data_IF_047569308361
#
_entry.id   IF_047569308361
#
_cell.length_a   1.000
_cell.length_b   1.000
_cell.length_c   1.000
_cell.angle_alpha   90.00
_cell.angle_beta   90.00
_cell.angle_gamma   90.00
#
_symmetry.space_group_name_H-M   'P 1'
#
loop_
_entity.id
_entity.type
_entity.pdbx_description
1 polymer ?
#
# COMPACT_ATOMS: atom_id res chain seq x y z
N UNK A 1 -9.09 28.86 -5.55
CA UNK A 1 -8.07 28.14 -4.53
C UNK A 1 -6.76 27.19 -4.85
N UNK A 2 -7.38 25.76 -5.65
CA UNK A 2 -6.61 24.85 -6.24
C UNK A 2 -5.61 25.53 -7.37
N UNK A 3 -6.37 25.95 -8.44
CA UNK A 3 -5.36 27.06 -9.48
C UNK A 3 -4.49 28.00 -8.76
N UNK A 4 -5.01 28.80 -7.95
CA UNK A 4 -4.49 30.30 -7.55
C UNK A 4 -3.31 29.52 -6.90
N UNK A 5 -3.17 28.45 -6.17
CA UNK A 5 -2.18 27.68 -5.46
C UNK A 5 -1.06 26.96 -6.11
N UNK A 6 -1.24 26.75 -7.64
CA UNK A 6 -0.47 25.65 -8.96
C UNK A 6 -0.92 24.48 -9.43
N UNK A 7 -2.53 24.17 -8.71
CA UNK A 7 -2.52 23.25 -8.95
C UNK A 7 -3.85 23.48 -9.88
N UNK A 8 -3.42 22.18 -11.09
CA UNK A 8 -5.03 21.90 -11.90
C UNK A 8 -5.66 20.40 -11.90
N UNK A 9 -6.85 20.51 -11.07
CA UNK A 9 -7.98 19.72 -11.11
C UNK A 9 -8.30 18.85 -12.34
N UNK A 10 -7.78 19.44 -13.15
CA UNK A 10 -8.68 18.65 -14.61
C UNK A 10 -7.57 18.11 -15.46
N UNK A 11 -7.43 16.79 -16.27
CA UNK A 11 -6.86 16.34 -17.27
C UNK A 11 -7.16 16.70 -18.51
N UNK A 12 -5.71 17.23 -19.16
CA UNK A 12 -6.28 18.06 -20.62
C UNK A 12 -6.55 16.65 -21.70
N UNK A 13 -6.85 17.07 -22.98
CA UNK A 13 -7.25 16.41 -23.91
C UNK A 13 -6.08 15.12 -24.26
N UNK A 14 -5.18 15.46 -23.98
CA UNK A 14 -3.47 14.55 -23.93
C UNK A 14 -3.53 13.39 -23.30
N UNK A 15 -3.65 13.70 -22.19
CA UNK A 15 -4.11 12.68 -20.86
C UNK A 15 -5.44 11.59 -21.18
N UNK A 16 -6.23 12.22 -21.68
CA UNK A 16 -7.56 11.91 -22.24
C UNK A 16 -7.22 10.81 -23.19
N UNK A 17 -6.37 10.93 -24.63
CA UNK A 17 -6.13 10.35 -25.08
C UNK A 17 -5.08 9.18 -24.81
N UNK A 18 -3.95 9.26 -24.01
CA UNK A 18 -3.21 8.61 -22.83
C UNK A 18 -3.93 7.16 -22.75
N UNK A 19 -5.15 7.91 -21.50
CA UNK A 19 -5.97 7.19 -20.99
C UNK A 19 -6.64 6.13 -21.91
N UNK A 20 -7.29 6.89 -23.05
CA UNK A 20 -8.07 6.07 -23.42
C UNK A 20 -7.50 5.24 -24.47
N UNK A 21 -6.19 5.46 -25.31
CA UNK A 21 -5.22 4.34 -25.87
C UNK A 21 -4.92 3.04 -25.11
N UNK A 22 -4.70 3.66 -23.51
CA UNK A 22 -4.26 2.30 -22.41
C UNK A 22 -5.56 1.55 -22.04
N UNK A 23 -5.53 0.01 -22.57
CA UNK A 23 -6.68 -0.46 -22.29
C UNK A 23 -6.52 -1.77 -21.41
N UNK A 24 -5.01 -2.44 -21.17
CA UNK A 24 -4.69 -3.55 -20.13
C UNK A 24 -3.79 -3.08 -19.15
N UNK A 25 -3.57 -3.51 -18.43
CA UNK A 25 -2.37 -3.67 -17.44
C UNK A 25 -1.11 -3.14 -18.56
N UNK A 26 -0.04 -2.99 -17.40
CA UNK A 26 1.44 -3.22 -18.19
C UNK A 26 1.65 -5.02 -18.17
N UNK A 27 2.43 -5.55 -19.71
CA UNK A 27 3.04 -6.83 -19.20
C UNK A 27 4.10 -6.60 -18.69
N UNK A 28 4.62 -7.95 -18.01
CA UNK A 28 5.90 -8.06 -17.95
C UNK A 28 7.13 -8.24 -18.82
N UNK A 29 8.26 -7.56 -18.56
CA UNK A 29 9.20 -7.54 -19.29
C UNK A 29 10.06 -8.36 -19.19
N UNK A 30 10.96 -8.96 -20.31
CA UNK A 30 12.05 -10.08 -19.85
C UNK A 30 13.12 -9.53 -18.87
N UNK A 31 13.07 -10.82 -17.63
CA UNK A 31 13.77 -10.65 -16.33
C UNK A 31 12.96 -9.90 -15.03
N UNK A 32 11.48 -10.18 -15.54
CA UNK A 32 10.57 -10.00 -13.83
C UNK A 32 10.68 -10.96 -13.82
N UNK A 33 10.81 -11.09 -12.00
CA UNK A 33 10.63 -12.61 -11.27
C UNK A 33 9.32 -12.73 -11.46
N UNK A 34 8.86 -14.10 -11.10
CA UNK A 34 7.56 -14.52 -11.30
C UNK A 34 7.51 -14.67 -9.41
N UNK A 35 6.46 -13.90 -8.89
CA UNK A 35 6.27 -14.28 -7.49
C UNK A 35 5.00 -13.78 -7.42
N UNK A 36 4.24 -14.30 -7.87
CA UNK A 36 2.88 -14.76 -7.67
C UNK A 36 2.23 -15.95 -6.69
N UNK A 37 3.34 -16.55 -6.73
CA UNK A 37 3.02 -17.58 -5.97
C UNK A 37 3.31 -17.05 -4.33
N UNK A 38 3.38 -16.30 -4.00
CA UNK A 38 3.67 -15.93 -2.89
C UNK A 38 2.36 -15.37 -1.93
N UNK A 39 2.57 -15.35 -0.63
CA UNK A 39 1.09 -15.13 0.09
C UNK A 39 1.01 -13.49 0.56
N UNK A 40 0.90 -12.61 -1.07
CA UNK A 40 0.62 -11.61 -1.06
C UNK A 40 -0.49 -10.70 -0.47
N UNK A 41 -0.69 -9.64 0.25
CA UNK A 41 -1.82 -9.09 0.94
C UNK A 41 -1.75 -7.73 0.43
N UNK A 42 -2.67 -6.91 0.76
CA UNK A 42 -2.88 -5.35 0.92
C UNK A 42 -3.70 -5.58 2.25
N UNK A 43 -3.25 -4.22 3.05
CA UNK A 43 -4.09 -3.64 4.11
C UNK A 43 -4.23 -1.91 4.20
N UNK A 44 -5.56 -2.01 3.93
CA UNK A 44 -6.10 -0.59 2.96
C UNK A 44 -7.12 0.06 4.31
N UNK A 45 -7.54 1.40 3.38
CA UNK A 45 -8.78 1.55 3.98
C UNK A 45 -9.92 0.72 3.31
N UNK A 46 -11.16 0.69 3.78
CA UNK A 46 -12.19 -0.48 3.31
C UNK A 46 -12.66 0.11 2.24
N UNK A 47 -12.49 1.43 1.99
CA UNK A 47 -12.99 2.42 0.43
C UNK A 47 -11.88 2.61 -0.61
N UNK A 48 -10.56 1.51 -0.34
CA UNK A 48 -9.74 1.72 -1.44
C UNK A 48 -9.85 0.97 -2.28
N UNK A 49 -9.12 2.28 -3.63
CA UNK A 49 -9.22 0.96 -4.79
C UNK A 49 -7.79 1.27 -5.42
N UNK A 50 -7.08 1.96 -4.91
CA UNK A 50 -5.59 2.36 -5.78
C UNK A 50 -5.13 1.50 -4.08
N UNK A 51 -4.99 0.55 -4.58
CA UNK A 51 -3.53 -0.50 -4.12
C UNK A 51 -2.72 -0.15 -4.59
N UNK A 52 -1.55 1.35 -3.73
CA UNK A 52 -0.13 1.31 -4.04
C UNK A 52 0.83 -0.28 -3.36
N UNK A 53 0.41 -0.52 -2.36
CA UNK A 53 1.26 -1.78 -2.14
C UNK A 53 0.80 -2.90 -1.88
N UNK A 54 1.55 -4.21 -1.78
CA UNK A 54 1.23 -5.40 -1.31
C UNK A 54 2.54 -5.55 -0.69
N UNK A 55 2.02 -6.73 0.65
CA UNK A 55 3.53 -6.99 1.44
C UNK A 55 3.36 -8.36 1.69
N UNK A 56 4.40 -9.53 2.11
CA UNK A 56 4.38 -10.48 2.30
C UNK A 56 5.89 -11.13 3.20
N UNK A 57 5.98 -11.74 3.76
CA UNK A 57 6.75 -12.44 4.84
C UNK A 57 7.54 -13.73 5.03
N UNK A 58 8.60 -14.00 5.22
CA UNK A 58 9.50 -15.03 5.16
C UNK A 58 10.41 -15.37 6.37
N UNK A 59 10.25 -16.43 7.42
CA UNK A 59 10.90 -16.69 8.37
C UNK A 59 12.64 -17.41 7.60
N UNK A 60 13.63 -16.96 7.76
CA UNK A 60 15.11 -17.27 7.58
C UNK A 60 15.61 -18.32 8.83
N UNK A 61 16.13 -19.34 8.42
CA UNK A 61 16.60 -19.96 9.26
C UNK A 61 17.74 -19.81 10.12
N UNK A 62 18.24 -18.36 9.82
CA UNK A 62 19.20 -17.72 11.64
C UNK A 62 17.51 -16.82 12.36
N UNK A 63 16.38 -16.75 12.03
CA UNK A 63 15.18 -16.97 12.90
C UNK A 63 15.04 -14.86 12.57
N UNK A 64 16.13 -14.41 11.76
CA UNK A 64 15.64 -13.09 10.81
C UNK A 64 14.81 -13.15 9.84
N UNK A 65 13.49 -12.08 9.75
CA UNK A 65 12.47 -12.19 8.88
C UNK A 65 12.91 -11.13 7.24
N UNK A 66 12.88 -12.21 6.57
CA UNK A 66 12.26 -11.65 5.09
C UNK A 66 11.03 -11.35 4.99
N UNK A 67 11.26 -9.58 4.55
CA UNK A 67 10.02 -8.84 4.02
C UNK A 67 10.12 -8.38 2.98
N UNK A 68 8.87 -8.69 1.74
CA UNK A 68 9.11 -8.40 0.50
C UNK A 68 7.92 -7.20 0.32
N UNK A 69 8.13 -5.65 0.09
CA UNK A 69 7.05 -4.62 -0.33
C UNK A 69 7.10 -4.96 -2.07
N UNK A 70 6.21 -5.19 -2.10
CA UNK A 70 5.83 -4.77 -3.64
C UNK A 70 5.04 -3.46 -4.05
N UNK A 71 5.41 -2.79 -4.66
CA UNK A 71 4.77 -1.31 -4.84
C UNK A 71 4.58 -0.88 -6.43
N UNK A 72 3.33 -0.90 -6.81
CA UNK A 72 2.77 -0.85 -8.01
C UNK A 72 3.43 0.22 -8.77
N UNK A 73 4.05 -0.62 -10.34
CA UNK A 73 4.49 -0.10 -11.07
C UNK A 73 3.95 0.99 -11.88
N UNK A 74 3.79 2.11 -11.45
CA UNK A 74 2.98 3.26 -12.68
C UNK A 74 3.80 3.52 -13.53
N UNK A 75 5.04 3.73 -13.39
CA UNK A 75 6.08 3.92 -14.54
C UNK A 75 5.92 3.32 -15.92
N UNK A 76 5.34 2.36 -15.92
CA UNK A 76 5.28 1.07 -16.73
C UNK A 76 4.30 1.49 -17.78
N UNK A 77 3.16 1.96 -16.96
CA UNK A 77 2.42 3.30 -17.88
C UNK A 77 2.20 4.20 -17.67
N UNK A 78 2.79 5.16 -17.20
CA UNK A 78 3.13 6.37 -17.38
C UNK A 78 4.57 6.51 -17.56
N UNK A 79 4.94 6.66 -18.30
CA UNK A 79 6.37 6.89 -18.81
C UNK A 79 7.09 7.70 -19.18
N UNK A 80 8.02 8.22 -18.72
CA UNK A 80 8.86 9.43 -18.54
C UNK A 80 8.55 10.60 -20.43
N UNK A 81 7.28 11.68 -19.62
CA UNK A 81 7.41 12.63 -20.26
C UNK A 81 6.18 12.32 -21.43
N UNK A 82 5.42 11.51 -21.05
CA UNK A 82 3.95 11.14 -21.64
C UNK A 82 3.04 12.22 -21.24
N UNK A 83 2.11 12.09 -21.82
CA UNK A 83 1.26 13.53 -21.50
C UNK A 83 0.67 13.47 -19.49
N UNK A 84 0.74 12.03 -19.38
CA UNK A 84 -0.12 11.76 -17.47
C UNK A 84 1.06 11.89 -16.71
N UNK A 85 3.03 12.15 -17.54
CA UNK A 85 3.81 12.02 -16.58
C UNK A 85 3.88 13.48 -16.47
N UNK A 86 4.08 14.61 -17.37
CA UNK A 86 3.60 16.16 -17.83
C UNK A 86 2.72 16.42 -16.50
N UNK A 87 1.76 16.31 -16.73
CA UNK A 87 0.03 16.81 -15.78
C UNK A 87 0.85 16.35 -14.18
N UNK A 88 1.25 15.04 -13.95
CA UNK A 88 1.64 14.66 -12.72
C UNK A 88 2.66 15.55 -12.17
N UNK A 89 3.53 15.29 -12.88
CA UNK A 89 4.79 16.43 -12.57
C UNK A 89 4.20 17.66 -12.05
N UNK A 90 3.24 18.63 -12.58
CA UNK A 90 3.05 20.04 -12.43
C UNK A 90 2.34 20.11 -10.91
N UNK A 91 1.39 18.86 -11.10
CA UNK A 91 0.57 18.75 -9.69
C UNK A 91 1.47 18.17 -8.69
N UNK A 92 2.39 17.19 -8.58
CA UNK A 92 3.59 16.56 -7.69
C UNK A 92 2.44 15.65 -6.24
N UNK A 93 1.45 15.69 -6.34
CA UNK A 93 0.60 15.03 -5.44
C UNK A 93 -0.76 14.70 -5.78
N UNK A 94 -1.46 14.01 -5.34
CA UNK A 94 -3.09 13.73 -5.13
C UNK A 94 -3.65 14.78 -3.94
N UNK A 95 -4.59 15.64 -4.01
CA UNK A 95 -4.93 16.76 -3.29
C UNK A 95 -6.07 16.09 -2.40
N UNK A 96 -6.47 15.25 -1.41
CA UNK A 96 -7.76 14.97 -0.39
C UNK A 96 -8.12 15.87 0.12
N UNK A 97 -9.72 16.36 -0.35
CA UNK A 97 -9.93 17.70 -0.14
C UNK A 97 -10.89 17.01 0.70
N UNK A 98 -12.19 17.85 1.84
CA UNK A 98 -13.35 17.17 2.62
C UNK A 98 -14.58 16.25 2.26
N UNK A 99 -14.49 16.45 0.49
CA UNK A 99 -15.50 16.59 -0.33
C UNK A 99 -15.24 15.60 -1.65
N UNK A 100 -14.04 16.35 -2.31
CA UNK A 100 -13.27 15.59 -3.46
C UNK A 100 -12.02 15.61 -3.31
N UNK A 101 -11.56 14.18 -3.64
CA UNK A 101 -9.93 13.99 -4.16
C UNK A 101 -9.94 14.45 -5.70
N UNK A 102 -8.57 15.09 -5.76
CA UNK A 102 -7.75 15.67 -6.81
C UNK A 102 -6.91 14.96 -7.01
N UNK A 103 -6.91 13.37 -7.77
CA UNK A 103 -5.95 12.38 -8.08
C UNK A 103 -5.05 13.19 -9.09
N UNK A 104 -3.62 12.79 -8.69
CA UNK A 104 -2.49 13.29 -9.24
C UNK A 104 -2.42 12.34 -10.62
N UNK A 105 -3.22 11.58 -10.77
CA UNK A 105 -3.19 10.67 -11.98
C UNK A 105 -4.62 10.39 -12.60
N UNK A 106 -5.16 9.82 -13.84
CA UNK A 106 -6.60 9.41 -14.18
C UNK A 106 -6.74 8.18 -12.74
N UNK A 107 -8.07 8.21 -12.88
CA UNK A 107 -8.27 6.81 -12.15
C UNK A 107 -8.02 5.68 -12.65
N UNK A 108 -8.12 5.30 -13.90
CA UNK A 108 -8.09 4.18 -14.92
C UNK A 108 -6.43 3.62 -14.50
N UNK A 109 -5.51 4.87 -14.31
CA UNK A 109 -4.48 4.49 -13.85
C UNK A 109 -4.26 3.76 -12.84
N UNK A 110 -4.28 4.70 -11.91
CA UNK A 110 -4.54 4.49 -10.41
C UNK A 110 -5.08 3.04 -9.18
N UNK A 111 -6.51 3.47 -10.09
CA UNK A 111 -7.75 2.21 -9.32
C UNK A 111 -7.57 1.11 -10.28
N UNK A 112 -6.86 0.87 -11.11
CA UNK A 112 -7.39 -0.75 -12.11
C UNK A 112 -5.74 -0.52 -12.55
N UNK A 113 -5.53 -0.25 -13.48
CA UNK A 113 -3.64 -0.39 -13.99
C UNK A 113 -3.20 -0.70 -13.58
N UNK A 114 -2.74 -0.34 -12.31
CA UNK A 114 -1.48 -0.36 -11.93
C UNK A 114 -1.80 -0.63 -10.42
N UNK A 115 -2.78 -0.22 -9.83
CA UNK A 115 -3.87 -0.74 -8.48
C UNK A 115 -3.29 -1.96 -8.49
N UNK A 116 -2.69 -2.87 -7.33
CA UNK A 116 -2.55 -4.22 -6.83
C UNK A 116 -3.80 -4.91 -6.50
N UNK A 117 -4.88 -4.74 -7.22
CA UNK A 117 -6.38 -5.56 -7.09
C UNK A 117 -6.06 -7.06 -6.73
N UNK A 118 -7.05 -7.49 -6.12
CA UNK A 118 -7.14 -8.90 -5.83
C UNK A 118 -7.16 -9.61 -6.75
N UNK A 119 -6.57 -11.16 -6.76
CA UNK A 119 -6.84 -11.85 -7.55
C UNK A 119 -6.14 -11.39 -9.29
N UNK A 120 -5.38 -10.30 -9.37
CA UNK A 120 -4.89 -9.82 -10.59
C UNK A 120 -3.83 -9.91 -10.51
N UNK A 121 -2.69 -10.22 -11.73
CA UNK A 121 -1.46 -9.90 -12.04
C UNK A 121 -1.11 -9.01 -12.42
N UNK A 122 0.20 -8.41 -11.67
CA UNK A 122 0.67 -6.98 -11.75
C UNK A 122 2.57 -6.84 -11.73
N UNK A 123 2.83 -5.99 -12.75
CA UNK A 123 3.87 -5.88 -12.27
C UNK A 123 4.44 -4.84 -10.97
N UNK A 124 5.24 -5.08 -10.30
CA UNK A 124 5.45 -4.10 -9.33
C UNK A 124 6.86 -4.24 -8.95
N UNK A 125 7.39 -2.80 -8.49
CA UNK A 125 8.29 -2.73 -8.02
C UNK A 125 8.82 -3.55 -6.25
N UNK A 126 9.76 -4.48 -6.32
CA UNK A 126 9.72 -5.33 -5.04
C UNK A 126 11.18 -5.03 -4.30
N UNK A 127 10.32 -4.58 -3.37
CA UNK A 127 11.83 -4.12 -2.43
C UNK A 127 11.84 -4.80 -1.33
N UNK A 128 13.22 -5.73 -0.87
CA UNK A 128 13.36 -7.11 -0.44
C UNK A 128 14.38 -6.57 0.51
N UNK A 129 13.76 -6.69 2.03
CA UNK A 129 14.78 -6.48 3.24
C UNK A 129 14.83 -7.38 4.32
N UNK A 130 15.86 -7.46 5.39
CA UNK A 130 16.08 -8.53 6.00
C UNK A 130 15.90 -8.31 7.47
N UNK A 131 14.87 -8.19 7.93
CA UNK A 131 15.00 -7.56 9.75
C UNK A 131 14.75 -8.26 10.50
N UNK A 132 16.81 -8.51 11.62
CA UNK A 132 16.90 -9.37 12.12
C UNK A 132 16.14 -9.29 13.09
N UNK A 133 16.85 -10.58 14.00
CA UNK A 133 16.31 -10.56 15.51
C UNK A 133 16.23 -9.50 16.66
N UNK A 134 17.25 -8.71 16.42
CA UNK A 134 17.51 -7.70 17.59
C UNK A 134 16.74 -6.35 16.82
N UNK A 135 16.15 -6.44 15.51
CA UNK A 135 15.65 -5.39 14.46
C UNK A 135 16.12 -4.44 13.64
N UNK A 136 17.98 -4.45 13.91
CA UNK A 136 18.48 -4.30 12.85
C UNK A 136 17.85 -4.57 10.98
N UNK A 137 17.99 -3.33 10.31
CA UNK A 137 17.40 -3.58 8.76
C UNK A 137 18.73 -3.85 7.84
N UNK A 138 18.37 -4.68 6.67
CA UNK A 138 19.64 -4.16 6.15
C UNK A 138 18.55 -4.62 4.59
N UNK A 139 18.89 -3.39 3.48
CA UNK A 139 18.20 -3.75 2.03
C UNK A 139 18.81 -4.98 1.42
N UNK A 140 18.42 -5.86 0.64
CA UNK A 140 18.58 -6.81 0.27
C UNK A 140 19.22 -6.47 -1.28
N UNK A 141 17.57 -6.06 -2.03
CA UNK A 141 17.75 -5.74 -3.48
C UNK A 141 16.49 -5.20 -4.15
N UNK A 142 16.21 -4.89 -4.96
CA UNK A 142 15.41 -4.05 -5.49
C UNK A 142 15.56 -4.36 -7.18
N UNK A 143 13.97 -4.82 -7.35
CA UNK A 143 13.64 -5.26 -8.50
C UNK A 143 12.35 -5.61 -8.85
N UNK A 144 12.10 -5.92 -10.21
CA UNK A 144 10.70 -6.04 -10.87
C UNK A 144 10.11 -6.92 -10.77
N UNK A 145 8.57 -7.30 -9.94
CA UNK A 145 8.10 -8.72 -10.01
C UNK A 145 6.84 -8.69 -10.15
N UNK A 146 6.49 -9.86 -10.99
CA UNK A 146 4.93 -10.12 -10.99
C UNK A 146 4.51 -10.58 -9.69
N UNK A 147 3.30 -10.30 -9.58
CA UNK A 147 2.90 -10.30 -8.21
C UNK A 147 1.08 -10.47 -8.53
N UNK A 148 0.77 -11.63 -7.43
CA UNK A 148 -0.39 -11.63 -7.32
C UNK A 148 -1.21 -11.40 -6.06
N UNK A 149 -2.17 -10.52 -5.81
CA UNK A 149 -2.69 -9.66 -4.33
C UNK A 149 -3.53 -11.42 -4.05
N UNK A 150 -3.79 -12.03 -3.02
CA UNK A 150 -4.59 -12.90 -2.57
C UNK A 150 -5.29 -12.18 -1.70
N UNK A 151 -5.43 -11.22 -0.34
CA UNK A 151 -6.47 -10.69 -0.21
C UNK A 151 -6.46 -8.73 -0.18
N UNK A 152 -7.28 -8.59 0.02
CA UNK A 152 -7.30 -6.91 0.31
C UNK A 152 -8.34 -6.68 1.81
N UNK A 153 -7.83 -6.23 2.70
CA UNK A 153 -7.82 -6.35 4.27
C UNK A 153 -7.85 -5.04 4.64
N UNK A 154 -8.64 -4.52 5.66
CA UNK A 154 -8.83 -3.56 6.16
C UNK A 154 -7.99 -3.10 7.55
N UNK A 155 -8.02 -1.94 7.68
CA UNK A 155 -6.98 -1.43 8.73
C UNK A 155 -7.39 -1.61 10.10
N UNK A 156 -8.89 -1.62 10.37
CA UNK A 156 -9.70 -1.61 11.58
C UNK A 156 -10.25 -3.18 11.64
N UNK A 157 -10.21 -3.93 10.48
CA UNK A 157 -10.80 -5.29 11.00
C UNK A 157 -9.56 -5.96 11.53
N UNK A 158 -8.38 -5.84 10.34
CA UNK A 158 -6.97 -6.63 10.94
C UNK A 158 -6.76 -6.21 11.64
N UNK A 159 -6.14 -4.79 12.53
CA UNK A 159 -5.56 -4.39 13.80
C UNK A 159 -6.19 -5.00 14.74
N UNK A 160 -7.58 -4.53 15.10
CA UNK A 160 -8.16 -5.47 15.91
C UNK A 160 -8.01 -6.58 16.65
N UNK A 161 -8.04 -7.83 15.20
CA UNK A 161 -7.68 -9.04 15.18
C UNK A 161 -6.35 -9.55 15.86
N UNK A 162 -5.06 -8.40 15.13
CA UNK A 162 -3.74 -8.49 15.47
C UNK A 162 -3.29 -8.50 16.93
N UNK A 163 -3.42 -7.65 17.73
CA UNK A 163 -3.70 -7.15 18.71
C UNK A 163 -4.19 -7.72 19.80
N UNK A 164 -5.56 -8.77 19.50
CA UNK A 164 -5.51 -10.28 20.14
C UNK A 164 -4.31 -11.21 20.07
N UNK A 165 -4.35 -11.46 21.31
CA UNK A 165 -3.05 -12.70 21.55
C UNK A 165 -3.93 -14.21 21.24
N UNK A 166 -2.59 -15.03 20.20
CA UNK A 166 -3.51 -16.16 20.01
C UNK A 166 -4.28 -16.96 21.37
N UNK A 167 -5.49 -17.18 20.96
CA UNK A 167 -6.58 -17.81 21.66
C UNK A 167 -7.67 -16.51 22.28
N UNK A 168 -7.35 -15.41 22.10
CA UNK A 168 -8.25 -14.61 22.37
C UNK A 168 -9.67 -14.62 21.53
N UNK A 169 -10.39 -13.92 21.74
CA UNK A 169 -11.98 -14.15 21.11
C UNK A 169 -12.37 -13.14 20.25
N UNK A 170 -11.71 -12.57 19.90
CA UNK A 170 -12.11 -11.63 18.45
C UNK A 170 -11.30 -12.82 17.18
N UNK A 171 -12.34 -13.11 16.22
CA UNK A 171 -11.82 -14.03 15.33
C UNK A 171 -11.36 -13.20 14.15
N UNK A 172 -10.60 -13.94 13.59
CA UNK A 172 -9.78 -13.78 12.10
C UNK A 172 -11.15 -12.72 11.10
N UNK A 173 -10.56 -11.74 10.34
CA UNK A 173 -11.61 -11.08 9.57
C UNK A 173 -11.82 -12.38 8.08
N UNK A 174 -12.86 -12.41 7.52
CA UNK A 174 -13.47 -13.48 6.97
C UNK A 174 -12.47 -13.87 5.54
N UNK A 175 -11.90 -12.83 4.80
CA UNK A 175 -11.22 -13.24 3.99
C UNK A 175 -9.42 -13.95 4.78
N UNK A 176 -9.41 -13.54 5.93
CA UNK A 176 -8.07 -14.24 6.89
C UNK A 176 -8.96 -15.63 7.01
N UNK A 177 -9.88 -16.04 6.98
CA UNK A 177 -10.03 -17.16 7.58
C UNK A 177 -9.99 -18.10 6.33
N UNK A 178 -10.33 -18.07 5.73
CA UNK A 178 -10.84 -18.19 4.14
C UNK A 178 -9.55 -18.81 3.33
N UNK A 179 -8.43 -17.95 3.52
CA UNK A 179 -7.38 -18.03 2.47
C UNK A 179 -6.60 -18.61 3.42
N UNK A 180 -5.63 -19.74 2.81
CA UNK A 180 -4.93 -20.57 3.38
C UNK A 180 -3.11 -19.79 3.66
N UNK A 181 -3.18 -20.10 5.10
CA UNK A 181 -1.92 -19.43 5.51
C UNK A 181 -1.67 -18.50 5.62
N UNK A 182 -2.49 -17.56 5.49
CA UNK A 182 -2.76 -15.91 5.81
C UNK A 182 -2.69 -15.40 6.98
N UNK A 183 -3.61 -15.70 7.99
CA UNK A 183 -3.66 -16.07 9.31
C UNK A 183 -1.53 -15.88 9.96
N UNK A 184 -1.52 -17.19 9.77
CA UNK A 184 0.52 -17.10 9.80
C UNK A 184 1.11 -16.14 9.09
N UNK A 185 0.75 -15.41 7.73
CA UNK A 185 1.14 -14.58 7.46
C UNK A 185 1.33 -13.20 7.95
N UNK A 186 -0.03 -13.02 8.27
CA UNK A 186 -0.06 -12.13 9.08
C UNK A 186 0.27 -11.45 10.39
N UNK A 187 0.44 -12.79 11.20
CA UNK A 187 1.00 -12.42 12.35
C UNK A 187 2.88 -12.05 12.68
N UNK A 188 3.90 -13.06 11.17
CA UNK A 188 5.05 -12.88 11.00
C UNK A 188 5.18 -11.25 10.52
N UNK A 189 4.26 -10.95 9.73
CA UNK A 189 4.70 -9.38 9.43
C UNK A 189 4.60 -8.30 10.78
N UNK A 190 3.33 -8.67 11.18
CA UNK A 190 3.41 -8.49 12.85
C UNK A 190 4.33 -8.35 13.37
N UNK A 191 5.25 -9.24 14.12
CA UNK A 191 6.25 -9.96 14.42
C UNK A 191 7.50 -9.02 14.16
N UNK A 192 7.69 -8.75 12.69
CA UNK A 192 8.76 -8.05 11.68
C UNK A 192 8.43 -6.20 12.46
N UNK A 193 7.26 -6.21 12.34
CA UNK A 193 6.58 -4.41 12.32
C UNK A 193 7.18 -4.16 14.06
N UNK A 194 6.77 -4.83 14.98
CA UNK A 194 7.40 -4.91 16.34
C UNK A 194 8.61 -5.05 16.43
N UNK A 195 9.62 -5.54 15.52
CA UNK A 195 11.36 -5.21 15.71
C UNK A 195 11.56 -3.72 15.05
N UNK A 196 11.16 -3.54 13.86
CA UNK A 196 11.01 -2.03 13.32
C UNK A 196 11.22 -1.32 14.38
N UNK A 197 9.78 -1.30 14.88
CA UNK A 197 9.31 -0.15 15.60
C UNK A 197 10.44 -0.07 17.22
N UNK A 198 10.52 -1.47 17.62
CA UNK A 198 11.48 -1.72 18.64
C UNK A 198 13.10 -0.86 18.50
N UNK A 199 13.42 -0.65 17.08
CA UNK A 199 14.81 -0.35 16.40
C UNK A 199 14.78 1.24 16.25
N UNK A 200 13.45 1.31 15.46
CA UNK A 200 13.15 3.07 15.79
C UNK A 200 13.31 3.82 17.23
N UNK A 201 12.87 3.28 18.25
CA UNK A 201 12.51 4.00 18.94
C UNK A 201 13.98 4.03 19.49
N UNK A 202 14.98 3.21 19.89
CA UNK A 202 15.98 3.06 20.40
C UNK A 202 16.99 3.82 19.40
N UNK A 203 16.96 4.27 18.27
CA UNK A 203 17.33 5.01 17.61
C UNK A 203 17.11 6.56 17.71
N UNK A 204 16.18 6.48 19.10
CA UNK A 204 15.33 7.88 18.93
C UNK A 204 14.46 8.12 18.37
N UNK A 205 14.06 7.76 17.73
CA UNK A 205 12.73 8.17 16.87
C UNK A 205 11.52 8.42 17.99
N UNK A 206 10.94 9.71 17.18
CA UNK A 206 10.02 10.37 18.76
C UNK A 206 8.15 9.82 17.71
N UNK A 207 7.81 9.31 18.88
CA UNK A 207 5.93 9.60 18.72
C UNK A 207 5.55 10.44 18.92
N UNK A 208 5.24 11.23 17.56
CA UNK A 208 4.83 12.37 17.38
C UNK A 208 3.33 11.67 17.80
N UNK A 209 1.82 11.88 18.29
CA UNK A 209 0.34 11.71 18.57
C UNK A 209 -0.16 12.66 18.05
N UNK A 210 -0.66 12.67 16.44
CA UNK A 210 -1.33 13.56 15.96
C UNK A 210 -2.91 13.20 15.78
N UNK A 211 -4.40 14.05 16.36
CA UNK A 211 -5.28 13.60 15.71
C UNK A 211 -5.42 13.72 14.55
N UNK A 212 -5.84 12.76 13.69
CA UNK A 212 -6.64 13.14 12.49
C UNK A 212 -7.75 12.40 12.49
N UNK A 213 -8.35 13.70 11.89
CA UNK A 213 -9.61 13.48 11.75
C UNK A 213 -10.05 13.43 9.63
N UNK A 214 -10.72 12.33 9.60
CA UNK A 214 -11.29 12.24 8.47
C UNK A 214 -12.57 12.89 7.81
N UNK A 215 -13.08 13.88 7.41
CA UNK A 215 -14.37 14.23 7.12
C UNK A 215 -15.29 12.98 6.28
N UNK A 216 -16.46 12.60 6.95
CA UNK A 216 -17.65 11.93 6.49
C UNK A 216 -18.60 12.89 5.39
N UNK A 217 -18.47 13.04 4.37
CA UNK A 217 -19.24 13.39 2.96
C UNK A 217 -20.18 12.84 2.84
N UNK A 218 -21.41 13.01 2.56
CA UNK A 218 -23.11 13.03 2.21
C UNK A 218 -23.34 13.96 1.21
N UNK A 219 -24.02 13.61 -0.08
CA UNK A 219 -23.95 14.41 -1.14
C UNK A 219 -23.51 15.61 -1.18
N UNK A 220 -22.22 15.92 -1.40
CA UNK A 220 -20.99 16.42 -1.56
C UNK A 220 -20.88 17.68 -0.34
N UNK A 221 -21.44 17.31 0.57
CA UNK A 221 -21.33 17.93 2.32
C UNK A 221 -20.50 17.60 3.37
N UNK A 222 -19.65 17.59 4.38
CA UNK A 222 -19.20 16.63 5.23
C UNK A 222 -20.47 17.11 6.17
N UNK A 223 -20.96 16.15 6.53
CA UNK A 223 -21.59 15.59 7.82
C UNK A 223 -21.80 15.06 9.02
N UNK A 224 -20.67 14.65 8.89
CA UNK A 224 -19.60 14.14 10.09
C UNK A 224 -17.86 14.43 10.44
N UNK A 225 -17.31 14.03 11.29
CA UNK A 225 -15.79 13.63 11.49
C UNK A 225 -15.98 12.44 11.78
N UNK A 226 -14.75 11.70 11.45
CA UNK A 226 -14.08 10.29 11.76
C UNK A 226 -12.76 10.69 12.02
N UNK A 227 -12.72 10.15 13.76
CA UNK A 227 -11.20 10.23 14.01
C UNK A 227 -10.25 9.17 13.74
N UNK A 228 -9.32 8.70 12.97
CA UNK A 228 -8.22 7.92 12.46
C UNK A 228 -7.15 7.61 14.12
N UNK A 229 -7.67 6.20 14.42
CA UNK A 229 -7.06 5.87 15.57
C UNK A 229 -5.81 5.07 15.24
N UNK A 230 -4.63 4.97 16.10
CA UNK A 230 -3.76 4.10 15.82
C UNK A 230 -4.32 2.79 16.07
N UNK A 231 -3.88 1.61 15.16
CA UNK A 231 -3.90 -0.08 15.37
C UNK A 231 -2.69 -1.00 15.20
N UNK A 232 -2.50 -2.08 15.62
CA UNK A 232 -1.58 -2.48 14.79
C UNK A 232 -1.09 -2.88 13.48
N UNK A 233 -2.25 -3.05 12.47
CA UNK A 233 -2.06 -2.87 11.10
C UNK A 233 -1.58 -1.66 10.69
N UNK A 234 -2.15 -0.66 11.05
CA UNK A 234 -1.91 1.15 10.51
C UNK A 234 0.34 0.70 11.13
N UNK A 235 0.30 0.58 12.40
CA UNK A 235 1.83 0.39 12.51
C UNK A 235 2.49 -0.66 11.95
N UNK A 236 1.78 -1.83 11.81
CA UNK A 236 2.29 -2.50 10.79
C UNK A 236 2.90 -2.03 9.44
N UNK A 237 1.68 -1.24 8.27
CA UNK A 237 2.25 -0.88 6.83
C UNK A 237 3.22 0.18 7.29
N UNK A 238 2.80 0.92 8.12
CA UNK A 238 3.82 2.10 8.41
C UNK A 238 5.49 2.02 8.41
N UNK A 239 5.23 0.98 9.60
CA UNK A 239 7.08 0.20 10.23
C UNK A 239 7.65 -0.31 8.68
N UNK A 240 6.89 -0.66 7.48
CA UNK A 240 7.30 -1.77 6.36
C UNK A 240 7.28 -0.44 5.41
N UNK A 241 6.61 0.43 5.48
CA UNK A 241 6.89 1.52 3.99
C UNK A 241 8.22 2.03 4.49
N UNK A 242 8.30 2.36 6.07
CA UNK A 242 9.71 3.32 6.47
C UNK A 242 11.32 2.46 6.27
N UNK A 243 10.82 1.14 6.20
CA UNK A 243 11.72 0.37 6.01
C UNK A 243 11.94 -0.12 4.47
N UNK A 244 11.16 0.56 3.64
CA UNK A 244 11.46 0.11 2.32
C UNK A 244 12.32 1.06 1.54
#
# INVERSE_FOLDING_TARGET
MLRENGFDPEFGKTVDAQVAATKQPAAPDIGVRDLRGLQWSSIDNTESRDLDQIEVAERLPTGAIRILVAIADVDALVANGSPADLHARENSTSVYTGVQVFPMLPEQFSTNLTSLNPNTDRVAVVIENVVEQNGDVSTYDVYRGLVRNQAQLAYDDTGRWLENTPGGTVQPPDIVAKTNGLAQQLRLQWEAAVRLKQERERNGALELETIEATPVAQGGRVVDLKLTHKSAARDLIEDFMIAS
#
